data_IF_743833929869
#
_entry.id   IF_743833929869
#
_cell.length_a   1.000
_cell.length_b   1.000
_cell.length_c   1.000
_cell.angle_alpha   90.00
_cell.angle_beta   90.00
_cell.angle_gamma   90.00
#
_symmetry.space_group_name_H-M   'P 1'
#
loop_
_entity.id
_entity.type
_entity.pdbx_description
1 polymer ?
#
# COMPACT_ATOMS: atom_id res chain seq x y z
N UNK A 1 -51.82 19.36 -23.74
CA UNK A 1 -52.26 18.39 -22.50
C UNK A 1 -50.89 18.02 -22.06
N UNK A 2 -50.80 17.75 -20.43
CA UNK A 2 -52.00 18.00 -19.90
C UNK A 2 -52.05 16.63 -18.93
N UNK A 3 -51.33 16.13 -18.20
CA UNK A 3 -51.31 15.28 -17.29
C UNK A 3 -50.98 15.77 -15.73
N UNK A 4 -52.06 16.50 -15.18
CA UNK A 4 -52.50 16.48 -14.32
C UNK A 4 -50.85 15.97 -12.87
N UNK A 5 -50.62 16.64 -12.46
CA UNK A 5 -49.87 16.91 -10.63
C UNK A 5 -50.94 17.36 -10.57
N UNK A 6 -51.98 16.13 -9.64
CA UNK A 6 -53.23 16.83 -8.12
C UNK A 6 -52.33 16.89 -7.08
N UNK A 7 -51.72 17.58 -7.15
CA UNK A 7 -51.06 18.23 -5.49
C UNK A 7 -52.61 18.55 -4.70
N UNK A 8 -52.33 18.09 -3.29
CA UNK A 8 -53.21 18.10 -2.41
C UNK A 8 -53.29 19.91 -2.84
N UNK A 9 -54.31 20.40 -2.63
CA UNK A 9 -55.15 21.27 -2.83
C UNK A 9 -53.95 22.73 -1.90
N UNK A 10 -53.53 22.93 -0.94
CA UNK A 10 -52.19 23.83 -0.67
C UNK A 10 -51.00 23.87 -1.45
N UNK A 11 -50.58 24.64 -2.01
CA UNK A 11 -49.52 24.83 -3.11
C UNK A 11 -48.28 24.55 -2.11
N UNK A 12 -48.08 23.70 -0.80
CA UNK A 12 -47.03 23.86 -0.39
C UNK A 12 -46.67 22.17 -1.21
N UNK A 13 -45.08 22.54 -1.34
CA UNK A 13 -44.60 20.80 -2.01
C UNK A 13 -44.92 20.04 -1.16
N UNK A 14 -44.82 18.84 -1.02
CA UNK A 14 -44.60 17.79 -0.35
C UNK A 14 -43.74 17.08 0.11
N UNK A 15 -42.83 17.44 1.15
CA UNK A 15 -41.32 17.83 1.70
C UNK A 15 -41.67 16.39 2.87
N UNK A 16 -41.74 15.27 2.42
CA UNK A 16 -41.43 14.21 3.23
C UNK A 16 -40.62 14.26 4.18
N UNK A 17 -40.52 14.52 5.41
CA UNK A 17 -39.25 15.03 6.44
C UNK A 17 -38.99 13.78 7.71
N UNK A 18 -37.88 13.94 8.03
CA UNK A 18 -37.88 12.70 9.01
C UNK A 18 -38.34 12.36 10.19
N UNK A 19 -39.23 14.11 10.67
CA UNK A 19 -39.47 14.16 11.88
C UNK A 19 -41.29 14.10 11.17
N UNK A 20 -41.93 13.74 9.86
CA UNK A 20 -43.37 13.89 9.91
C UNK A 20 -43.71 11.63 9.44
N UNK A 21 -41.97 11.57 9.53
CA UNK A 21 -42.53 9.81 9.65
C UNK A 21 -43.56 8.84 10.41
N UNK A 22 -44.50 8.23 10.33
CA UNK A 22 -45.03 7.54 11.55
C UNK A 22 -44.46 6.93 12.15
N UNK A 23 -44.64 6.77 13.81
CA UNK A 23 -43.42 6.49 14.96
C UNK A 23 -43.06 4.91 14.62
N UNK A 24 -43.74 4.10 13.98
CA UNK A 24 -42.59 2.23 13.43
C UNK A 24 -41.88 2.76 13.09
N UNK A 25 -41.67 3.78 11.57
CA UNK A 25 -40.70 3.94 10.68
C UNK A 25 -39.47 4.72 11.31
N UNK A 26 -39.83 5.68 12.02
CA UNK A 26 -38.95 6.03 12.94
C UNK A 26 -38.02 5.41 13.97
N UNK A 27 -38.72 4.33 14.87
CA UNK A 27 -38.06 2.98 15.73
C UNK A 27 -37.59 2.57 14.56
N UNK A 28 -37.71 1.67 13.15
CA UNK A 28 -36.95 1.28 12.24
C UNK A 28 -35.49 1.94 12.30
N UNK A 29 -35.72 2.76 11.77
CA UNK A 29 -34.75 3.71 10.98
C UNK A 29 -33.75 4.19 12.32
N UNK A 30 -33.96 4.29 13.80
CA UNK A 30 -32.87 5.07 14.81
C UNK A 30 -32.36 3.77 15.52
N UNK A 31 -33.23 2.52 15.69
CA UNK A 31 -32.41 1.15 15.68
C UNK A 31 -31.54 0.52 14.10
N UNK A 32 -31.51 0.77 13.40
CA UNK A 32 -30.63 1.00 12.04
C UNK A 32 -29.53 1.54 12.59
N UNK A 33 -29.50 3.08 12.70
CA UNK A 33 -28.75 3.80 12.52
C UNK A 33 -27.75 3.45 14.06
N UNK A 34 -28.37 2.86 15.09
CA UNK A 34 -27.58 3.09 16.78
C UNK A 34 -26.64 1.66 16.04
N UNK A 35 -27.50 0.63 15.40
CA UNK A 35 -26.49 -0.98 15.17
C UNK A 35 -25.34 -0.29 14.13
N UNK A 36 -25.71 0.32 13.08
CA UNK A 36 -24.48 0.73 11.97
C UNK A 36 -23.65 1.17 12.73
N UNK A 37 -23.67 2.58 14.28
CA UNK A 37 -23.29 3.22 15.11
C UNK A 37 -22.09 2.04 16.05
N UNK A 38 -22.79 0.88 16.52
CA UNK A 38 -22.33 0.02 17.28
C UNK A 38 -20.97 -0.87 16.17
N UNK A 39 -21.70 -1.22 14.95
CA UNK A 39 -21.01 -1.85 13.93
C UNK A 39 -19.76 -1.47 13.38
N UNK A 40 -19.81 -0.08 13.35
CA UNK A 40 -18.81 0.85 12.84
C UNK A 40 -17.53 0.77 14.62
N UNK A 41 -17.97 1.09 15.53
CA UNK A 41 -16.86 1.08 16.41
C UNK A 41 -16.36 -0.33 16.81
N UNK A 42 -17.34 -1.76 16.61
CA UNK A 42 -16.49 -3.06 16.80
C UNK A 42 -15.93 -3.03 15.36
N UNK A 43 -15.90 -2.31 14.62
CA UNK A 43 -14.97 -2.38 13.43
C UNK A 43 -13.51 -1.68 13.44
N UNK A 44 -13.54 -0.64 14.87
CA UNK A 44 -12.59 -0.13 14.93
C UNK A 44 -11.79 -0.55 16.23
N UNK A 45 -12.70 -1.59 17.20
CA UNK A 45 -11.95 -2.46 18.16
C UNK A 45 -11.28 -3.81 16.98
N UNK A 46 -11.87 -4.00 16.22
CA UNK A 46 -11.09 -4.88 15.46
C UNK A 46 -9.95 -4.58 14.75
N UNK A 47 -9.65 -3.66 14.30
CA UNK A 47 -8.75 -2.80 14.02
C UNK A 47 -7.73 -2.95 14.80
N UNK A 48 -7.69 -2.68 15.55
CA UNK A 48 -6.81 -2.68 17.01
C UNK A 48 -5.86 -4.15 17.02
N UNK A 49 -6.91 -5.10 16.89
CA UNK A 49 -6.14 -6.49 16.96
C UNK A 49 -5.86 -6.68 15.75
N UNK A 50 -6.18 -6.27 14.79
CA UNK A 50 -5.52 -6.61 12.91
C UNK A 50 -4.28 -6.34 12.82
N UNK A 51 -3.94 -4.55 13.25
CA UNK A 51 -3.45 -4.06 12.59
C UNK A 51 -2.36 -2.80 13.55
N UNK A 52 -2.73 -3.25 14.91
CA UNK A 52 -1.99 -1.92 16.04
C UNK A 52 -0.81 -2.21 16.18
N UNK A 53 0.15 -2.18 16.57
CA UNK A 53 1.31 -2.22 17.26
C UNK A 53 0.83 -2.63 18.41
N UNK A 54 1.99 -3.54 19.26
CA UNK A 54 1.94 -3.66 20.27
C UNK A 54 1.66 -2.40 21.86
N UNK A 55 0.69 -2.62 22.47
CA UNK A 55 0.53 -1.08 23.30
C UNK A 55 -0.23 -0.15 23.08
N UNK A 56 -0.10 0.08 21.49
CA UNK A 56 -1.17 1.30 21.18
C UNK A 56 -2.79 0.62 20.55
N UNK A 57 -3.60 2.01 20.75
CA UNK A 57 -5.30 1.53 21.02
C UNK A 57 -5.54 1.58 19.14
N UNK A 58 -5.04 2.02 18.43
CA UNK A 58 -4.71 2.27 17.16
C UNK A 58 -3.52 2.04 16.24
N UNK A 59 -3.54 1.77 14.94
CA UNK A 59 -2.35 1.14 14.19
C UNK A 59 -2.18 3.18 13.87
N UNK A 60 -0.80 3.02 14.40
CA UNK A 60 -0.02 3.76 13.70
C UNK A 60 0.15 4.66 12.66
N UNK A 61 0.44 5.70 12.31
CA UNK A 61 1.36 6.04 11.09
C UNK A 61 1.94 5.00 9.98
N UNK A 62 2.90 4.93 11.22
CA UNK A 62 3.84 3.68 10.20
C UNK A 62 3.63 2.72 9.98
N UNK A 63 2.47 1.87 11.03
CA UNK A 63 1.60 0.82 10.84
C UNK A 63 0.38 0.84 9.63
N UNK A 64 0.44 2.29 9.20
CA UNK A 64 -0.95 2.02 8.01
C UNK A 64 0.09 2.14 6.69
N UNK A 65 1.31 2.65 6.60
CA UNK A 65 1.97 3.04 5.35
C UNK A 65 2.99 1.29 5.00
N UNK A 66 3.32 0.60 6.46
CA UNK A 66 3.65 -0.47 6.37
C UNK A 66 2.29 -1.67 6.10
N UNK A 67 1.59 -1.21 5.53
CA UNK A 67 0.42 -2.51 5.54
C UNK A 67 -0.24 -2.30 4.37
N UNK A 68 -0.12 -1.34 3.97
CA UNK A 68 -0.45 -0.74 2.74
C UNK A 68 0.45 -0.26 1.53
N UNK A 69 1.76 0.16 1.72
CA UNK A 69 2.59 0.27 0.88
C UNK A 69 3.15 -0.61 1.23
N UNK A 70 3.72 -1.15 2.11
CA UNK A 70 5.23 -2.31 2.21
C UNK A 70 6.73 -1.40 3.22
N UNK A 71 6.17 -0.24 3.23
CA UNK A 71 7.26 0.66 4.21
C UNK A 71 7.52 0.57 5.25
N UNK A 72 8.74 0.22 5.69
CA UNK A 72 8.71 0.36 7.33
C UNK A 72 9.12 1.94 7.55
N UNK A 73 9.06 2.35 8.66
CA UNK A 73 9.86 3.47 9.37
C UNK A 73 9.41 4.39 8.38
N UNK A 74 8.67 5.01 7.84
CA UNK A 74 8.75 6.07 6.65
C UNK A 74 8.57 7.19 7.46
N UNK A 75 7.53 7.57 8.43
CA UNK A 75 7.21 8.99 9.13
C UNK A 75 6.96 10.02 8.47
N UNK A 76 6.50 9.52 7.17
CA UNK A 76 6.50 11.21 6.19
C UNK A 76 7.50 11.72 6.13
N UNK A 77 8.45 12.13 6.47
CA UNK A 77 9.53 12.95 6.64
C UNK A 77 10.94 12.08 5.61
N UNK A 78 10.60 10.92 5.34
CA UNK A 78 11.59 9.91 4.56
C UNK A 78 11.52 10.50 3.26
N UNK A 79 11.87 10.42 1.73
CA UNK A 79 11.77 10.29 0.33
C UNK A 79 10.77 9.15 0.19
N UNK A 80 10.13 9.00 -0.46
CA UNK A 80 9.67 7.90 -0.90
C UNK A 80 10.05 6.82 -1.34
N UNK A 81 10.18 5.46 -1.09
CA UNK A 81 11.33 4.25 -1.25
C UNK A 81 11.46 4.36 -2.74
N UNK A 82 12.90 4.13 -3.41
CA UNK A 82 13.19 3.68 -4.33
C UNK A 82 11.95 2.89 -5.35
N UNK A 83 11.62 2.69 -6.49
CA UNK A 83 10.80 1.73 -7.29
C UNK A 83 11.30 0.06 -6.88
N UNK A 84 10.45 -0.59 -7.01
CA UNK A 84 10.66 -2.07 -6.28
C UNK A 84 11.61 -2.78 -7.59
N UNK A 85 12.75 -2.99 -7.10
CA UNK A 85 14.06 -3.43 -7.87
C UNK A 85 13.33 -5.11 -8.10
N UNK A 86 13.79 -5.85 -8.89
CA UNK A 86 14.18 -7.56 -8.76
C UNK A 86 15.33 -7.81 -7.83
N UNK A 87 15.43 -9.03 -7.11
CA UNK A 87 16.48 -9.50 -6.63
C UNK A 87 17.86 -8.90 -7.52
N UNK A 88 18.07 -9.62 -8.18
CA UNK A 88 19.26 -9.33 -9.31
C UNK A 88 19.45 -7.64 -9.43
N UNK A 89 18.95 -7.06 -9.90
CA UNK A 89 19.20 -5.27 -9.93
C UNK A 89 19.47 -5.34 -8.27
N UNK A 90 18.65 -5.46 -7.66
CA UNK A 90 19.05 -4.82 -6.09
C UNK A 90 20.61 -5.07 -5.68
N UNK A 91 20.91 -6.13 -6.37
CA UNK A 91 22.06 -6.83 -5.45
C UNK A 91 23.28 -6.24 -6.70
N UNK A 92 22.56 -6.30 -8.09
CA UNK A 92 23.99 -5.91 -8.88
C UNK A 92 24.52 -4.01 -9.12
N UNK A 93 23.04 -2.79 -8.48
CA UNK A 93 23.23 -2.13 -8.58
C UNK A 93 23.23 -1.22 -7.32
N UNK A 94 23.36 -2.07 -5.97
CA UNK A 94 24.47 -1.51 -4.40
C UNK A 94 25.69 -0.68 -4.49
N UNK A 95 25.96 -0.83 -3.38
CA UNK A 95 27.15 -0.01 -3.07
C UNK A 95 28.37 -0.84 -3.38
N UNK A 96 29.72 -0.35 -3.74
CA UNK A 96 30.88 -0.94 -4.31
C UNK A 96 31.70 -1.57 -2.81
N UNK A 97 31.01 -0.21 -1.87
CA UNK A 97 31.58 -1.05 -0.63
C UNK A 97 30.88 -1.63 0.53
N UNK A 98 29.64 -2.44 0.04
CA UNK A 98 28.91 -3.36 0.81
C UNK A 98 29.23 -4.27 0.56
N UNK A 99 29.61 -5.36 1.61
CA UNK A 99 30.01 -6.59 1.32
C UNK A 99 29.33 -7.38 1.07
N UNK A 100 29.91 -8.62 0.17
CA UNK A 100 28.74 -9.56 -0.50
C UNK A 100 28.84 -10.72 0.72
N UNK A 101 28.82 -10.35 1.79
CA UNK A 101 28.47 -11.25 2.79
C UNK A 101 26.78 -11.76 2.11
N UNK A 102 26.38 -12.77 2.99
CA UNK A 102 24.83 -13.19 2.93
C UNK A 102 24.05 -12.60 1.87
N UNK A 103 24.49 -12.79 0.73
CA UNK A 103 23.96 -11.67 -0.11
C UNK A 103 22.95 -10.68 -0.36
N UNK A 104 24.09 -9.57 -0.08
CA UNK A 104 23.86 -8.26 0.82
C UNK A 104 24.04 -7.09 -0.84
N UNK A 105 25.01 -7.47 -1.15
CA UNK A 105 25.42 -6.83 -2.19
C UNK A 105 26.04 -7.76 -3.84
N UNK A 106 26.12 -7.91 -4.69
CA UNK A 106 26.97 -7.96 -5.71
C UNK A 106 27.88 -7.32 -6.26
N UNK A 107 27.69 -5.91 -6.14
CA UNK A 107 29.09 -4.93 -6.71
C UNK A 107 29.71 -5.00 -7.01
N UNK A 108 30.78 -5.20 -5.58
CA UNK A 108 32.02 -5.16 -4.98
C UNK A 108 32.57 -6.52 -6.05
N UNK A 109 31.52 -7.84 -5.96
CA UNK A 109 31.60 -8.91 -6.94
C UNK A 109 31.95 -8.96 -8.36
N UNK A 110 30.91 -7.55 -8.71
CA UNK A 110 30.91 -7.31 -9.81
C UNK A 110 32.05 -6.81 -10.51
N UNK A 111 32.73 -5.65 -9.50
CA UNK A 111 34.21 -5.18 -10.25
C UNK A 111 35.23 -5.66 -10.09
N UNK A 112 35.36 -6.24 -8.66
CA UNK A 112 36.71 -6.64 -8.05
C UNK A 112 37.36 -8.19 -7.97
N UNK A 113 35.42 -8.82 -8.15
CA UNK A 113 35.54 -10.28 -8.49
C UNK A 113 36.43 -10.78 -9.66
N UNK A 114 36.71 -9.88 -10.85
CA UNK A 114 37.44 -10.19 -11.97
C UNK A 114 38.60 -10.40 -11.82
N UNK A 115 39.01 -11.35 -11.95
CA UNK A 115 40.78 -11.15 -11.87
C UNK A 115 41.72 -10.64 -12.63
N UNK A 116 41.02 -10.84 -14.09
CA UNK A 116 41.38 -9.91 -15.23
C UNK A 116 41.12 -7.78 -15.00
N UNK A 117 40.15 -7.46 -14.54
CA UNK A 117 40.15 -6.34 -14.17
C UNK A 117 41.39 -6.10 -13.18
N UNK A 118 41.40 -6.89 -12.05
CA UNK A 118 42.00 -6.33 -11.16
C UNK A 118 43.73 -6.30 -11.45
N UNK A 119 44.41 -7.43 -12.04
CA UNK A 119 45.58 -7.36 -12.60
C UNK A 119 45.98 -5.93 -14.03
N UNK A 120 44.75 -5.69 -14.83
CA UNK A 120 44.85 -4.50 -15.39
C UNK A 120 45.17 -3.45 -14.39
N UNK A 121 44.49 -3.33 -13.50
CA UNK A 121 44.98 -2.01 -12.56
C UNK A 121 46.03 -2.13 -11.60
N UNK A 122 46.32 -3.13 -11.15
CA UNK A 122 47.44 -3.39 -10.59
C UNK A 122 48.99 -3.12 -11.66
N UNK A 123 48.60 -3.45 -12.54
CA UNK A 123 49.59 -3.03 -13.68
C UNK A 123 49.98 -2.09 -14.56
N UNK A 124 48.82 -1.09 -14.43
CA UNK A 124 48.98 0.53 -14.94
C UNK A 124 47.72 1.23 -14.27
N UNK A 125 47.83 1.56 -12.81
CA UNK A 125 47.00 2.41 -11.84
C UNK A 125 46.19 3.83 -12.48
N UNK A 126 46.88 4.77 -13.47
CA UNK A 126 46.59 5.30 -14.28
C UNK A 126 44.97 4.95 -14.91
N UNK A 127 45.15 3.61 -15.51
CA UNK A 127 43.96 2.96 -16.24
C UNK A 127 42.69 2.78 -15.73
N UNK A 128 42.60 3.34 -14.58
CA UNK A 128 41.12 2.33 -13.38
C UNK A 128 40.25 3.16 -13.36
N UNK A 129 40.19 4.73 -13.86
CA UNK A 129 38.73 5.50 -14.17
C UNK A 129 38.50 5.47 -14.99
N UNK A 130 39.07 4.65 -16.07
CA UNK A 130 38.76 4.83 -17.68
C UNK A 130 37.95 2.80 -17.65
N UNK A 131 38.82 1.95 -17.04
CA UNK A 131 38.02 0.75 -16.93
C UNK A 131 36.67 1.04 -15.98
N UNK A 132 37.50 1.41 -15.19
CA UNK A 132 35.59 1.58 -13.95
C UNK A 132 34.54 1.95 -14.78
N UNK A 133 34.76 3.12 -15.55
CA UNK A 133 33.39 3.71 -16.50
C UNK A 133 33.29 2.67 -17.35
N UNK A 134 34.01 2.07 -18.11
CA UNK A 134 33.67 0.78 -18.55
C UNK A 134 32.98 -0.17 -18.57
N UNK A 135 33.43 -0.69 -16.82
CA UNK A 135 32.73 -1.52 -16.13
C UNK A 135 31.32 -0.94 -15.85
N UNK A 136 31.21 0.20 -15.56
CA UNK A 136 29.87 0.91 -15.01
C UNK A 136 29.01 1.00 -16.29
N UNK A 137 29.31 0.72 -17.40
CA UNK A 137 28.54 0.95 -18.57
C UNK A 137 27.92 -0.73 -19.14
N UNK A 138 29.01 -1.46 -18.58
CA UNK A 138 28.39 -3.08 -18.45
C UNK A 138 27.23 -3.43 -17.45
N UNK A 139 27.91 -2.86 -16.20
CA UNK A 139 26.60 -2.87 -14.91
C UNK A 139 25.38 -2.30 -14.91
N UNK A 140 25.23 -1.26 -16.07
CA UNK A 140 24.19 -0.45 -16.45
C UNK A 140 23.67 -1.15 -17.41
N UNK A 141 24.27 -1.63 -18.36
CA UNK A 141 23.95 -2.59 -19.07
C UNK A 141 23.15 -3.85 -19.11
N UNK A 142 23.47 -4.61 -17.67
CA UNK A 142 22.76 -5.14 -17.19
C UNK A 142 21.21 -4.46 -16.19
N UNK A 143 21.28 -3.58 -15.98
CA UNK A 143 20.20 -3.22 -15.50
C UNK A 143 18.82 -2.51 -16.33
N UNK A 144 19.89 -2.29 -17.54
CA UNK A 144 18.50 -2.47 -18.60
C UNK A 144 18.02 -3.50 -19.02
N UNK A 145 18.78 -4.62 -19.49
CA UNK A 145 18.48 -5.68 -19.59
C UNK A 145 16.98 -6.45 -18.36
N UNK A 146 17.56 -5.98 -17.33
CA UNK A 146 16.64 -7.00 -16.33
C UNK A 146 15.13 -5.69 -16.28
N UNK A 147 15.80 -4.40 -16.39
CA UNK A 147 14.39 -3.32 -16.97
C UNK A 147 13.61 -3.68 -17.58
N UNK A 148 13.72 -4.34 -19.28
CA UNK A 148 13.12 -4.90 -20.12
C UNK A 148 12.08 -5.63 -19.77
N UNK A 149 11.07 -4.78 -20.35
CA UNK A 149 9.17 -5.78 -20.21
C UNK A 149 9.97 -7.46 -21.07
N UNK A 150 9.10 -8.14 -20.19
CA UNK A 150 8.88 -9.71 -20.07
C UNK A 150 7.43 -10.20 -20.36
N UNK A 151 6.71 -9.45 -20.82
CA UNK A 151 5.21 -9.22 -21.33
C UNK A 151 5.18 -10.27 -22.48
N UNK A 152 4.06 -11.11 -22.26
CA UNK A 152 3.48 -12.04 -23.42
C UNK A 152 2.47 -11.13 -24.30
N UNK A 153 3.06 -11.45 -25.33
CA UNK A 153 3.56 -12.70 -26.04
C UNK A 153 4.85 -12.47 -26.39
N UNK A 154 5.37 -10.76 -26.40
CA UNK A 154 6.39 -10.42 -27.28
C UNK A 154 8.10 -11.10 -26.62
N UNK A 155 8.18 -11.51 -24.89
CA UNK A 155 8.82 -11.88 -24.34
C UNK A 155 10.81 -11.56 -24.83
N UNK A 156 10.32 -10.05 -24.63
CA UNK A 156 11.29 -9.33 -25.68
C UNK A 156 12.88 -9.62 -24.68
N UNK A 157 12.89 -9.25 -22.97
CA UNK A 157 14.13 -9.68 -22.33
C UNK A 157 14.46 -10.99 -22.52
N UNK A 158 13.88 -12.43 -22.73
CA UNK A 158 14.14 -13.58 -22.95
C UNK A 158 14.75 -13.72 -24.69
N UNK A 159 14.20 -12.65 -26.11
CA UNK A 159 14.88 -12.85 -26.71
C UNK A 159 16.19 -12.19 -26.84
N UNK A 160 16.25 -10.77 -26.32
CA UNK A 160 17.53 -10.20 -25.98
C UNK A 160 18.30 -11.27 -25.41
N UNK A 161 18.27 -11.94 -24.26
CA UNK A 161 19.18 -13.04 -23.61
C UNK A 161 19.82 -14.08 -24.58
N UNK A 162 18.55 -14.80 -25.26
CA UNK A 162 19.10 -15.82 -26.48
C UNK A 162 19.79 -15.95 -27.21
N UNK A 163 19.22 -14.43 -28.10
CA UNK A 163 19.64 -14.11 -29.09
C UNK A 163 20.99 -13.08 -28.54
N UNK A 164 21.78 -13.16 -27.83
CA UNK A 164 22.90 -12.39 -27.07
C UNK A 164 23.17 -10.72 -27.97
N UNK A 165 21.87 -10.11 -27.72
CA UNK A 165 21.46 -8.89 -28.32
C UNK A 165 20.55 -7.88 -27.68
N UNK A 166 20.86 -7.03 -26.86
CA UNK A 166 20.02 -5.98 -26.60
C UNK A 166 20.23 -4.70 -26.81
N UNK A 167 19.15 -4.11 -27.30
CA UNK A 167 19.05 -2.40 -27.74
C UNK A 167 19.70 -1.57 -26.71
N UNK A 168 20.37 -0.96 -26.52
CA UNK A 168 20.66 -0.05 -25.78
C UNK A 168 19.35 1.31 -25.30
N UNK A 169 19.04 1.14 -24.47
CA UNK A 169 18.27 2.09 -24.09
C UNK A 169 19.23 4.13 -24.80
N UNK A 170 18.69 4.65 -25.12
CA UNK A 170 19.02 6.19 -25.84
C UNK A 170 20.36 6.83 -24.64
N UNK A 171 19.43 6.58 -23.39
CA UNK A 171 20.23 7.12 -22.34
C UNK A 171 21.98 6.44 -22.07
N UNK A 172 21.93 4.80 -22.65
CA UNK A 172 23.27 4.39 -22.58
C UNK A 172 23.49 4.41 -23.95
N UNK A 173 23.52 5.25 -24.69
CA UNK A 173 24.05 5.43 -25.72
C UNK A 173 25.61 5.83 -26.03
N UNK A 174 25.66 6.59 -24.79
CA UNK A 174 27.05 7.33 -25.07
C UNK A 174 28.08 6.81 -23.84
N UNK A 175 27.35 5.82 -23.31
CA UNK A 175 28.71 5.07 -22.15
C UNK A 175 29.35 4.54 -22.50
N UNK A 176 30.54 4.49 -21.91
CA UNK A 176 31.57 3.55 -22.28
C UNK A 176 31.59 2.19 -22.02
N UNK A 177 31.13 1.37 -22.71
CA UNK A 177 31.07 -0.03 -22.60
C UNK A 177 32.01 -0.91 -23.05
N UNK A 178 33.09 -1.61 -22.50
CA UNK A 178 34.01 -3.02 -23.33
C UNK A 178 33.27 -3.61 -24.43
N UNK A 179 34.39 -3.40 -25.81
CA UNK A 179 34.15 -3.30 -26.66
C UNK A 179 33.92 -4.77 -27.09
N UNK A 180 34.54 -5.52 -25.93
CA UNK A 180 33.97 -7.31 -26.45
C UNK A 180 32.93 -7.41 -26.55
N UNK A 181 32.04 -6.63 -25.70
CA UNK A 181 30.21 -6.81 -25.51
C UNK A 181 29.62 -6.25 -26.39
N UNK A 182 30.20 -4.99 -27.01
CA UNK A 182 29.56 -4.36 -27.91
C UNK A 182 29.41 -4.71 -29.46
N UNK A 183 27.86 -4.94 -30.07
CA UNK A 183 28.22 -5.85 -31.34
C UNK A 183 26.73 -4.58 -32.03
N UNK A 184 27.33 -4.16 -33.14
CA UNK A 184 25.95 -2.87 -33.81
C UNK A 184 25.28 -2.22 -33.33
N UNK A 185 26.13 -1.32 -31.94
CA UNK A 185 25.05 -0.34 -30.95
C UNK A 185 24.22 -1.50 -29.93
N UNK A 186 24.14 -2.63 -29.88
CA UNK A 186 23.75 -3.89 -29.10
C UNK A 186 24.40 -4.30 -28.19
N UNK A 187 23.98 -4.82 -27.19
CA UNK A 187 24.91 -5.28 -26.24
C UNK A 187 25.12 -6.70 -25.74
N UNK A 188 25.72 -7.38 -25.98
CA UNK A 188 26.11 -9.19 -25.64
C UNK A 188 25.80 -9.15 -24.08
N UNK A 189 24.23 -9.57 -23.97
CA UNK A 189 24.08 -9.81 -22.41
C UNK A 189 24.30 -10.88 -22.06
N UNK A 190 23.74 -12.10 -23.04
CA UNK A 190 24.18 -13.22 -22.33
C UNK A 190 25.60 -13.84 -22.12
N UNK A 191 26.15 -13.19 -23.18
CA UNK A 191 28.38 -12.94 -22.72
C UNK A 191 28.88 -12.30 -21.86
N UNK A 192 28.23 -11.19 -21.35
CA UNK A 192 28.01 -10.27 -20.54
C UNK A 192 27.63 -10.80 -18.91
N UNK A 193 26.70 -11.52 -19.13
CA UNK A 193 26.43 -12.79 -17.67
C UNK A 193 27.30 -13.68 -17.59
N UNK A 194 27.55 -14.33 -18.23
CA UNK A 194 28.60 -15.59 -18.60
C UNK A 194 29.79 -15.41 -17.63
N UNK A 195 30.22 -14.34 -18.26
CA UNK A 195 31.77 -13.95 -17.99
C UNK A 195 31.53 -13.08 -16.56
N UNK A 196 30.51 -12.28 -16.26
CA UNK A 196 30.63 -11.74 -14.39
C UNK A 196 30.09 -12.32 -13.61
N UNK A 197 29.27 -13.19 -14.02
CA UNK A 197 28.54 -13.70 -13.05
C UNK A 197 28.34 -15.11 -12.88
N UNK A 198 28.31 -15.78 -14.12
CA UNK A 198 27.98 -17.60 -14.34
C UNK A 198 29.54 -18.18 -13.79
N UNK A 199 30.77 -16.95 -13.53
CA UNK A 199 32.31 -17.84 -13.41
C UNK A 199 31.79 -18.26 -11.94
N UNK A 200 31.33 -17.87 -10.91
CA UNK A 200 30.90 -17.94 -9.62
C UNK A 200 29.75 -18.50 -9.19
N UNK A 201 28.65 -18.42 -10.68
CA UNK A 201 27.46 -19.19 -10.20
C UNK A 201 26.97 -20.50 -11.43
N UNK A 202 28.16 -21.18 -11.88
CA UNK A 202 28.10 -22.40 -12.84
C UNK A 202 27.30 -23.46 -11.58
N UNK A 203 27.80 -23.69 -10.66
CA UNK A 203 27.40 -24.57 -9.38
C UNK A 203 26.26 -24.09 -8.48
N UNK A 204 25.25 -24.75 -8.38
CA UNK A 204 23.82 -24.51 -7.42
C UNK A 204 24.50 -25.37 -6.26
N UNK A 205 25.22 -26.39 -6.14
CA UNK A 205 25.79 -26.97 -4.86
C UNK A 205 26.73 -26.36 -4.13
N UNK A 206 26.77 -24.73 -3.83
CA UNK A 206 27.60 -24.33 -3.11
C UNK A 206 26.14 -23.50 -2.17
N UNK A 207 26.08 -23.32 -0.80
CA UNK A 207 25.13 -23.02 0.05
C UNK A 207 25.59 -21.46 -0.16
N UNK A 208 24.05 -20.75 -0.79
CA UNK A 208 24.07 -19.40 -1.35
C UNK A 208 24.11 -19.08 -2.91
N UNK A 209 24.74 -20.02 -3.82
CA UNK A 209 25.07 -19.72 -5.15
C UNK A 209 23.57 -20.50 -5.85
N UNK A 210 22.91 -19.82 -6.24
CA UNK A 210 22.45 -20.01 -7.48
C UNK A 210 23.23 -20.18 -8.98
N UNK A 211 22.25 -21.17 -9.80
CA UNK A 211 23.01 -21.23 -11.13
C UNK A 211 22.38 -20.31 -11.93
N UNK A 212 23.42 -19.57 -12.75
CA UNK A 212 22.83 -18.37 -14.00
C UNK A 212 23.23 -18.79 -15.19
N UNK A 213 22.99 -19.67 -15.92
CA UNK A 213 23.61 -20.13 -17.47
C UNK A 213 22.58 -19.90 -18.08
N UNK A 214 21.23 -20.32 -17.65
CA UNK A 214 20.04 -20.32 -18.62
C UNK A 214 19.00 -19.16 -18.06
N UNK A 215 18.30 -18.59 -19.27
CA UNK A 215 17.45 -17.49 -18.43
C UNK A 215 16.01 -18.36 -17.52
N UNK A 216 15.93 -19.21 -17.90
CA UNK A 216 14.94 -20.19 -16.28
C UNK A 216 15.44 -19.65 -15.54
N UNK A 217 16.87 -19.97 -15.05
CA UNK A 217 17.49 -19.50 -14.00
C UNK A 217 17.47 -18.56 -13.34
N UNK A 218 16.97 -17.35 -13.75
CA UNK A 218 17.09 -15.77 -13.39
C UNK A 218 15.22 -15.81 -13.36
N UNK A 219 14.04 -16.63 -13.58
CA UNK A 219 13.06 -16.30 -12.82
C UNK A 219 12.46 -16.37 -11.33
N UNK A 220 13.18 -16.73 -10.77
CA UNK A 220 13.61 -16.42 -9.28
C UNK A 220 13.63 -14.74 -8.53
N UNK A 221 15.03 -14.37 -8.84
CA UNK A 221 15.81 -13.08 -9.22
C UNK A 221 15.12 -12.06 -10.22
N UNK A 222 14.44 -12.03 -11.32
CA UNK A 222 14.16 -11.25 -11.90
C UNK A 222 12.55 -10.85 -11.50
N UNK A 223 11.78 -11.81 -10.65
CA UNK A 223 10.96 -11.52 -10.23
C UNK A 223 11.01 -10.08 -9.22
N UNK A 224 10.48 -9.33 -9.67
CA UNK A 224 9.68 -8.07 -9.32
C UNK A 224 8.65 -8.50 -7.74
N UNK A 225 9.04 -8.32 -6.65
CA UNK A 225 7.88 -9.07 -5.43
C UNK A 225 6.65 -8.02 -5.41
N UNK A 226 5.56 -9.04 -5.21
CA UNK A 226 4.39 -8.60 -5.87
C UNK A 226 3.50 -8.38 -4.57
N UNK A 227 4.45 -8.86 -3.37
CA UNK A 227 4.26 -8.52 -1.99
C UNK A 227 5.29 -8.03 -0.85
N UNK A 228 5.13 -7.01 -0.54
CA UNK A 228 5.36 -6.32 -0.03
C UNK A 228 6.95 -6.25 0.33
N UNK A 229 7.88 -5.49 1.05
CA UNK A 229 8.95 -5.26 1.59
C UNK A 229 8.77 -5.67 2.74
N UNK A 230 7.96 -6.11 3.25
CA UNK A 230 7.64 -6.56 4.90
C UNK A 230 6.75 -7.45 5.18
N UNK A 231 6.44 -8.28 5.90
CA UNK A 231 5.90 -9.36 6.45
C UNK A 231 4.68 -9.17 6.60
N UNK A 232 3.96 -7.56 7.13
CA UNK A 232 2.88 -7.05 7.12
C UNK A 232 1.85 -5.99 6.36
N UNK A 233 2.97 -6.21 4.85
CA UNK A 233 2.26 -5.89 3.83
C UNK A 233 1.13 -7.08 3.83
N UNK A 234 0.12 -6.21 3.27
CA UNK A 234 -1.73 -7.02 3.04
C UNK A 234 -0.89 -7.47 1.60
N UNK A 235 -1.63 -8.86 1.79
CA UNK A 235 -1.52 -9.58 0.18
C UNK A 235 -2.41 -9.04 -0.28
N UNK A 236 -1.70 -9.23 -2.07
CA UNK A 236 -2.97 -8.99 -3.13
C UNK A 236 -4.53 -9.71 -2.74
N UNK A 237 -4.22 -11.21 -2.72
CA UNK A 237 -5.49 -11.85 -2.52
C UNK A 237 -6.31 -10.92 -2.00
N UNK A 238 -5.94 -11.18 -0.19
CA UNK A 238 -6.43 -10.69 1.07
C UNK A 238 -7.19 -8.92 0.48
N UNK A 239 -6.31 -8.00 -0.35
CA UNK A 239 -6.31 -6.59 -0.56
C UNK A 239 -8.22 -6.96 -1.37
N UNK A 240 -7.99 -7.66 -2.23
CA UNK A 240 -8.72 -8.16 -3.08
C UNK A 240 -10.47 -8.42 -2.49
N UNK A 241 -10.08 -9.69 -1.77
CA UNK A 241 -11.06 -9.86 -0.91
C UNK A 241 -11.87 -8.91 -0.13
N UNK A 242 -11.11 -8.16 0.60
CA UNK A 242 -11.77 -7.03 1.43
C UNK A 242 -12.27 -5.80 0.76
N UNK A 243 -11.13 -5.66 -0.35
CA UNK A 243 -12.38 -4.73 -1.43
C UNK A 243 -13.16 -5.21 -1.72
N UNK A 244 -13.84 -6.18 -2.27
CA UNK A 244 -14.79 -7.13 -2.52
C UNK A 244 -16.04 -6.81 -1.89
N UNK A 245 -15.95 -7.51 -0.17
CA UNK A 245 -16.86 -7.20 0.87
C UNK A 245 -16.96 -5.60 1.38
N UNK A 246 -15.88 -5.06 1.72
CA UNK A 246 -16.27 -3.51 2.75
C UNK A 246 -16.86 -2.78 1.13
N UNK A 247 -16.11 -2.51 0.12
CA UNK A 247 -17.15 -1.81 -1.38
C UNK A 247 -18.32 -2.04 -1.37
N UNK A 248 -19.34 -3.61 -1.38
CA UNK A 248 -20.01 -3.74 -1.98
C UNK A 248 -21.18 -3.62 -0.59
N UNK A 249 -20.69 -4.01 0.45
CA UNK A 249 -21.55 -3.86 1.75
C UNK A 249 -21.60 -2.50 2.50
N UNK A 250 -20.30 -1.28 2.07
CA UNK A 250 -20.13 -0.47 2.30
C UNK A 250 -20.98 1.07 1.72
N UNK A 251 -20.99 0.15 0.01
CA UNK A 251 -21.44 1.12 -0.92
C UNK A 251 -23.33 0.95 -0.46
N UNK A 252 -23.78 -0.10 0.07
CA UNK A 252 -25.68 0.06 0.96
C UNK A 252 -25.37 0.84 1.93
N UNK A 253 -24.44 0.28 2.86
CA UNK A 253 -24.51 1.15 4.29
C UNK A 253 -24.69 2.53 4.05
N UNK A 254 -23.32 3.01 3.84
CA UNK A 254 -23.78 4.51 3.97
C UNK A 254 -23.91 5.77 2.40
N UNK A 255 -24.80 4.54 1.80
CA UNK A 255 -25.98 5.17 1.18
C UNK A 255 -27.52 4.90 1.75
N UNK A 256 -27.58 3.75 2.67
CA UNK A 256 -28.77 4.28 3.42
C UNK A 256 -28.69 5.17 4.81
N UNK A 257 -27.24 5.08 5.27
CA UNK A 257 -26.92 6.50 6.89
C UNK A 257 -27.20 7.44 5.41
N UNK A 258 -26.77 7.80 4.10
CA UNK A 258 -27.01 9.26 3.72
C UNK A 258 -28.11 9.83 3.40
N UNK A 259 -28.75 8.80 2.59
CA UNK A 259 -30.37 8.74 2.47
C UNK A 259 -31.02 9.23 3.57
N UNK A 260 -31.07 8.65 4.80
CA UNK A 260 -32.07 8.72 6.12
C UNK A 260 -31.35 10.07 6.34
N UNK A 261 -30.13 11.21 6.60
CA UNK A 261 -29.77 11.99 6.50
C UNK A 261 -30.89 13.00 5.76
N UNK A 262 -30.62 12.64 4.01
CA UNK A 262 -30.61 13.52 2.97
C UNK A 262 -32.68 13.85 3.19
N UNK A 263 -33.19 13.03 3.98
CA UNK A 263 -34.44 13.63 4.54
C UNK A 263 -34.63 14.26 5.83
N UNK A 264 -33.66 14.65 6.24
CA UNK A 264 -33.71 15.56 7.50
C UNK A 264 -34.14 16.98 7.30
N UNK A 265 -34.78 17.64 8.12
CA UNK A 265 -35.60 19.26 8.02
C UNK A 265 -33.98 19.79 7.96
N UNK A 266 -32.97 19.33 8.04
CA UNK A 266 -31.51 20.35 7.84
C UNK A 266 -31.71 21.54 6.69
N UNK A 267 -30.61 22.71 6.31
CA UNK A 267 -30.76 23.29 5.15
C UNK A 267 -30.15 22.07 4.01
N UNK A 268 -30.51 23.04 2.78
CA UNK A 268 -30.53 22.02 1.26
C UNK A 268 -28.98 21.92 1.64
N UNK A 269 -27.86 22.56 1.43
CA UNK A 269 -26.48 22.64 1.23
C UNK A 269 -25.73 21.50 2.14
N UNK A 270 -25.71 21.85 3.31
CA UNK A 270 -25.74 20.96 4.39
C UNK A 270 -26.06 19.24 4.20
N UNK A 271 -27.61 19.00 3.44
CA UNK A 271 -27.60 17.83 3.28
C UNK A 271 -27.11 17.15 2.22
N UNK A 272 -27.03 18.26 1.11
CA UNK A 272 -26.21 17.90 -0.42
C UNK A 272 -24.38 17.80 0.32
N UNK A 273 -24.00 18.47 0.82
CA UNK A 273 -22.44 17.82 1.86
C UNK A 273 -22.81 16.50 2.41
N UNK A 274 -23.62 16.98 3.64
CA UNK A 274 -22.87 15.78 4.42
C UNK A 274 -23.80 13.99 4.09
N UNK A 275 -24.82 14.17 3.43
CA UNK A 275 -25.42 13.14 2.76
C UNK A 275 -24.51 11.88 1.99
N UNK A 276 -23.25 12.30 0.64
CA UNK A 276 -22.79 11.89 0.16
C UNK A 276 -21.38 11.59 0.58
N UNK A 277 -21.23 12.51 1.87
CA UNK A 277 -19.62 12.44 1.95
C UNK A 277 -19.15 11.50 2.38
N UNK A 278 -19.55 10.54 3.48
CA UNK A 278 -19.21 9.20 3.80
C UNK A 278 -19.33 8.29 2.61
N UNK A 279 -19.81 8.38 1.59
CA UNK A 279 -20.01 7.25 0.18
C UNK A 279 -18.33 8.09 -0.42
N UNK A 280 -18.65 8.89 -0.31
CA UNK A 280 -17.23 9.72 -1.50
C UNK A 280 -16.09 9.62 -0.59
N UNK A 281 -16.13 9.54 0.39
CA UNK A 281 -14.89 9.38 1.19
C UNK A 281 -14.04 7.59 1.29
N UNK A 282 -15.16 6.91 1.20
CA UNK A 282 -15.22 5.65 1.56
C UNK A 282 -14.46 5.43 0.08
N UNK A 283 -15.24 5.54 -1.13
CA UNK A 283 -14.74 5.14 -2.09
C UNK A 283 -13.05 5.65 -2.45
N UNK A 284 -13.39 6.55 -1.71
CA UNK A 284 -11.67 7.22 -2.12
C UNK A 284 -10.65 6.76 -1.09
N UNK A 285 -11.04 6.14 -0.11
CA UNK A 285 -10.68 5.58 1.14
C UNK A 285 -10.11 4.12 0.52
N UNK A 286 -10.87 3.66 -0.24
CA UNK A 286 -10.81 1.66 -0.87
C UNK A 286 -9.56 2.07 -2.40
N UNK A 287 -10.11 3.55 -2.84
CA UNK A 287 -8.77 3.62 -4.02
C UNK A 287 -7.69 4.05 -3.20
N UNK A 288 -7.26 4.48 -1.99
CA UNK A 288 -5.97 4.59 -1.71
C UNK A 288 -5.54 3.41 -1.45
N UNK A 289 -6.19 2.73 -0.54
CA UNK A 289 -5.71 1.22 -0.91
C UNK A 289 -5.38 0.17 -1.63
N UNK A 290 -5.52 0.47 -2.83
CA UNK A 290 -4.82 0.07 -4.10
C UNK A 290 -3.63 0.87 -4.92
N UNK A 291 -3.52 2.62 -4.44
CA UNK A 291 -3.15 3.44 -4.91
C UNK A 291 -1.49 3.35 -3.98
N UNK A 292 -2.05 2.77 -3.16
CA UNK A 292 -0.71 2.85 -1.56
C UNK A 292 0.24 1.66 -2.00
N UNK A 293 0.07 0.94 -3.13
CA UNK A 293 1.00 0.09 -3.92
C UNK A 293 1.78 0.39 -5.18
N UNK A 294 1.71 1.81 -5.36
CA UNK A 294 2.58 2.57 -6.37
C UNK A 294 3.89 2.92 -5.89
N UNK A 295 4.90 2.26 -7.04
CA UNK A 295 6.52 2.57 -6.43
C UNK A 295 6.66 4.10 -6.35
N UNK A 296 7.26 4.71 -5.45
CA UNK A 296 7.21 5.81 -5.24
C UNK A 296 6.33 6.78 -4.09
N UNK A 297 4.98 7.19 -5.36
CA UNK A 297 4.26 7.79 -4.47
C UNK A 297 2.98 7.03 -3.07
N UNK A 298 3.22 5.68 -3.06
CA UNK A 298 2.52 4.49 -2.35
C UNK A 298 2.41 5.01 -1.08
N UNK A 299 3.26 5.77 -0.12
CA UNK A 299 3.08 5.73 1.19
C UNK A 299 2.38 7.37 1.55
N UNK A 300 2.05 7.93 0.64
CA UNK A 300 0.87 9.04 0.60
C UNK A 300 0.10 8.77 0.35
N UNK A 301 -0.47 7.76 -0.28
CA UNK A 301 -1.90 7.32 -0.26
C UNK A 301 -1.97 6.37 0.81
N UNK A 302 -1.20 5.72 1.14
CA UNK A 302 -1.14 4.94 2.30
C UNK A 302 -1.65 6.02 3.49
N UNK A 303 -1.33 7.07 3.90
CA UNK A 303 -1.36 7.82 5.17
C UNK A 303 -2.69 8.97 4.53
N UNK A 304 -3.06 8.89 3.02
CA UNK A 304 -4.39 9.53 2.81
C UNK A 304 -5.70 8.57 3.15
N UNK A 305 -5.39 7.19 3.55
CA UNK A 305 -6.27 6.06 3.92
C UNK A 305 -6.67 6.81 5.50
N UNK A 306 -6.00 7.44 6.38
CA UNK A 306 -5.78 8.07 7.80
C UNK A 306 -7.03 9.05 7.62
N UNK A 307 -6.73 10.09 6.54
CA UNK A 307 -7.38 10.95 6.49
C UNK A 307 -8.95 10.64 5.69
N UNK A 308 -8.84 9.71 4.66
CA UNK A 308 -10.43 9.71 4.26
C UNK A 308 -11.24 8.29 5.41
N UNK A 309 -10.50 7.91 5.90
CA UNK A 309 -11.07 7.08 6.75
C UNK A 309 -11.63 7.79 7.99
N UNK A 310 -10.47 9.09 8.91
CA UNK A 310 -11.01 10.02 9.54
C UNK A 310 -12.51 10.44 9.13
N UNK A 311 -12.65 10.90 7.78
CA UNK A 311 -13.94 11.37 7.14
C UNK A 311 -14.43 10.86 7.10
N UNK A 312 -14.74 9.17 6.39
CA UNK A 312 -15.44 8.60 6.97
C UNK A 312 -16.36 8.61 8.34
N UNK A 313 -15.51 8.11 9.24
CA UNK A 313 -16.08 7.70 10.53
C UNK A 313 -16.81 9.42 11.29
N UNK A 314 -16.20 10.31 11.30
CA UNK A 314 -16.54 11.88 11.55
C UNK A 314 -17.91 11.61 10.76
N UNK A 315 -18.07 11.57 9.51
CA UNK A 315 -19.29 11.71 8.56
C UNK A 315 -20.50 10.95 8.79
N UNK A 316 -20.05 9.96 9.65
CA UNK A 316 -21.37 8.83 9.60
C UNK A 316 -21.72 8.78 11.25
N UNK A 317 -21.02 9.35 11.85
CA UNK A 317 -20.89 10.32 13.45
C UNK A 317 -21.98 10.94 12.95
N UNK A 318 -21.63 12.12 12.07
CA UNK A 318 -22.81 13.02 11.74
C UNK A 318 -24.27 13.17 11.16
N UNK A 319 -24.17 11.71 10.14
CA UNK A 319 -24.73 11.52 9.82
C UNK A 319 -26.32 10.45 10.93
N UNK A 320 -25.76 9.72 11.83
CA UNK A 320 -26.17 8.87 13.14
C UNK A 320 -26.90 10.09 13.64
N UNK A 321 -26.44 10.96 14.45
CA UNK A 321 -26.28 12.02 15.77
C UNK A 321 -27.45 12.88 15.18
N UNK A 322 -27.28 13.09 14.27
CA UNK A 322 -28.02 14.57 13.63
C UNK A 322 -29.24 13.93 13.06
N UNK A 323 -29.26 12.72 12.28
CA UNK A 323 -30.92 12.20 12.06
C UNK A 323 -31.45 11.14 12.87
N UNK A 324 -30.84 11.06 14.07
CA UNK A 324 -31.47 10.51 15.52
C UNK A 324 -32.18 12.33 16.25
N UNK A 325 -31.63 13.16 16.22
CA UNK A 325 -32.14 13.81 16.78
C UNK A 325 -33.00 14.69 15.80
N UNK A 326 -32.71 14.81 14.80
CA UNK A 326 -34.02 15.71 13.53
C UNK A 326 -34.78 14.85 14.17
N UNK A 327 -35.18 13.38 14.10
CA UNK A 327 -36.76 12.57 13.82
C UNK A 327 -37.49 12.67 15.31
N UNK A 328 -36.96 13.34 16.66
CA UNK A 328 -37.94 13.44 17.80
C UNK A 328 -37.73 14.87 18.45
N UNK A 329 -38.97 14.91 18.59
CA UNK A 329 -39.13 16.42 19.43
C UNK A 329 -38.41 16.88 20.99
N UNK A 330 -38.25 17.36 21.66
CA UNK A 330 -37.67 17.67 23.24
C UNK A 330 -37.93 16.51 23.75
N UNK A 331 -38.79 15.88 24.59
CA UNK A 331 -38.40 14.73 25.14
C UNK A 331 -37.80 13.62 24.68
N UNK A 332 -38.08 13.54 23.35
CA UNK A 332 -36.54 12.50 22.46
C UNK A 332 -35.65 12.62 22.44
N UNK A 333 -35.27 14.12 22.30
CA UNK A 333 -34.02 14.50 22.20
C UNK A 333 -33.22 14.35 23.49
N UNK A 334 -33.61 14.93 24.98
CA UNK A 334 -33.16 14.06 25.79
C UNK A 334 -33.19 13.13 26.13
N UNK A 335 -33.87 11.90 26.25
CA UNK A 335 -33.40 10.25 25.82
C UNK A 335 -32.57 10.17 25.43
N UNK A 336 -32.24 10.26 23.79
CA UNK A 336 -31.44 10.04 23.05
C UNK A 336 -29.95 10.80 23.81
N UNK A 337 -30.05 12.00 24.35
CA UNK A 337 -28.83 12.60 24.69
C UNK A 337 -28.43 11.49 25.86
N UNK A 338 -29.48 11.48 26.94
CA UNK A 338 -29.16 10.29 27.88
C UNK A 338 -28.18 8.92 27.34
N UNK A 339 -29.24 8.75 26.61
CA UNK A 339 -28.12 7.44 26.21
C UNK A 339 -27.02 7.22 25.45
N UNK A 340 -26.52 8.49 24.41
CA UNK A 340 -25.33 8.62 24.47
C UNK A 340 -24.37 9.16 25.27
N UNK A 341 -24.55 9.91 26.63
CA UNK A 341 -24.17 10.36 27.30
C UNK A 341 -23.73 9.16 28.22
N UNK A 342 -24.48 7.99 28.50
CA UNK A 342 -24.57 6.97 29.19
C UNK A 342 -23.03 6.47 28.48
N UNK A 343 -23.53 5.72 26.85
CA UNK A 343 -22.40 5.10 26.20
C UNK A 343 -21.32 5.85 26.20
N UNK A 344 -21.17 7.18 25.89
CA UNK A 344 -19.64 7.62 26.11
C UNK A 344 -18.84 7.66 27.61
N UNK A 345 -19.85 7.88 29.00
CA UNK A 345 -19.80 7.48 30.14
C UNK A 345 -19.26 6.19 29.94
N UNK A 346 -19.55 5.26 30.09
CA UNK A 346 -19.33 4.18 29.74
C UNK A 346 -17.64 3.62 29.25
N UNK A 347 -17.44 4.30 27.69
CA UNK A 347 -16.40 4.45 26.88
C UNK A 347 -15.18 5.07 28.29
N UNK A 348 -15.71 6.01 28.58
CA UNK A 348 -14.25 6.67 29.72
C UNK A 348 -13.98 5.54 30.69
N UNK A 349 -15.41 4.90 31.16
CA UNK A 349 -14.73 4.14 32.84
C UNK A 349 -14.26 3.18 32.17
N UNK A 350 -14.13 2.87 31.01
CA UNK A 350 -13.31 1.82 30.49
C UNK A 350 -11.72 1.75 30.00
N UNK A 351 -11.54 3.29 30.01
CA UNK A 351 -10.21 4.17 29.44
C UNK A 351 -8.98 3.19 30.53
N UNK A 352 -8.91 3.62 31.76
CA UNK A 352 -7.80 2.98 32.40
C UNK A 352 -7.88 1.41 32.85
N UNK A 353 -8.65 0.76 32.31
CA UNK A 353 -8.71 -0.65 32.15
C UNK A 353 -7.87 -1.24 30.63
N UNK A 354 -8.79 -0.26 29.50
CA UNK A 354 -7.41 -0.82 28.75
C UNK A 354 -6.25 0.02 28.49
N UNK A 355 -6.45 1.02 28.97
CA UNK A 355 -4.33 1.26 29.30
C UNK A 355 -3.65 0.56 30.40
N UNK A 356 -4.36 0.15 31.10
CA UNK A 356 -3.60 -1.53 32.39
C UNK A 356 -3.63 -2.23 30.94
N UNK A 357 -4.14 -3.01 30.34
CA UNK A 357 -4.18 -3.69 29.49
C UNK A 357 -3.05 -3.68 28.25
N UNK A 358 -2.63 -2.11 27.37
CA UNK A 358 -2.04 -1.86 26.79
C UNK A 358 -0.34 -1.63 27.36
N UNK A 359 -0.75 -1.79 28.23
CA UNK A 359 0.57 -1.02 29.13
C UNK A 359 1.32 -2.37 29.17
N UNK A 360 0.48 -3.61 29.67
CA UNK A 360 0.99 -5.19 30.06
C UNK A 360 1.15 -5.59 28.86
N UNK A 361 0.76 -5.57 27.51
CA UNK A 361 1.41 -6.12 26.42
C UNK A 361 2.43 -5.35 25.55
N UNK A 362 2.69 -3.67 26.01
CA UNK A 362 3.86 -3.36 25.73
C UNK A 362 4.82 -3.79 26.55
N UNK A 363 5.04 -4.27 27.45
CA UNK A 363 5.77 -4.46 28.75
C UNK A 363 5.92 -5.73 28.30
N UNK A 364 5.07 -6.83 28.30
CA UNK A 364 5.14 -7.94 27.76
C UNK A 364 5.74 -8.55 26.46
N UNK A 365 5.80 -7.18 25.66
CA UNK A 365 6.61 -7.36 24.18
C UNK A 365 8.18 -7.21 24.37
N UNK A 366 8.46 -5.92 24.98
CA UNK A 366 9.96 -5.68 25.77
C UNK A 366 10.59 -6.26 26.46
N UNK A 367 9.83 -7.67 26.94
CA UNK A 367 10.33 -8.53 28.22
C UNK A 367 10.65 -9.80 27.47
N UNK A 368 10.03 -10.31 26.20
CA UNK A 368 10.22 -11.42 25.55
C UNK A 368 11.63 -11.91 24.92
N UNK A 369 12.65 -12.80 25.36
CA UNK A 369 13.54 -13.14 25.00
C UNK A 369 13.63 -13.34 23.15
N UNK A 370 14.42 -12.41 22.19
CA UNK A 370 14.72 -12.73 21.10
C UNK A 370 14.72 -14.07 20.51
N UNK A 371 12.99 -14.29 19.62
CA UNK A 371 13.37 -15.60 19.02
C UNK A 371 14.20 -15.69 18.14
N UNK A 372 14.87 -17.08 18.17
CA UNK A 372 16.03 -17.48 17.33
C UNK A 372 15.17 -17.43 15.96
N UNK A 373 15.98 -16.58 14.71
CA UNK A 373 15.49 -16.18 13.31
C UNK A 373 15.63 -17.67 12.71
N UNK A 374 14.22 -18.36 12.24
CA UNK A 374 14.39 -19.52 11.56
C UNK A 374 14.47 -19.44 10.14
#
# INVERSE_FOLDING_TARGET
MGTHDSGNGNGVPFRLTLRELPLPVRLVLSLFLMAVGLGYFSALVQLHFQNASPGESLPSLDDVVEIFSGVENWSGKKPPPPKSVSKLERLVMASEDEPTDKGASMARAFFMGDSGYKKKIEKDPPIEPKLHEEREGERLAVQAWINTPDDKPDLLRQKAYENDALPLPAALANHPITKGYLDDGKVKVRSLIQDRCSKCHEDASQAGHKSLGDYADFADVLAIPQVGHTSRQMTLDHLTQTTHLHLLSFSMLWTLTGLIFAFSSYPTWVRCILAPVVLLAQVADVSCWWLARLDGVGPYFALAIIGTGSVVGFGLFLQIVLSLFNMYRWPGRVMLALLLGGAVAGCVALEPIIDGQLAREKASTTSAPAAPAK
#
